data_IF_685521427399
#
_entry.id   IF_685521427399
#
_cell.length_a   1.000
_cell.length_b   1.000
_cell.length_c   1.000
_cell.angle_alpha   90.00
_cell.angle_beta   90.00
_cell.angle_gamma   90.00
#
_symmetry.space_group_name_H-M   'P 1'
#
loop_
_entity.id
_entity.type
_entity.pdbx_description
1 polymer ?
#
# COMPACT_ATOMS: atom_id res chain seq x y z
N UNK A 1 -3.01 11.84 -16.56
CA UNK A 1 -3.74 10.86 -16.07
C UNK A 1 -2.49 10.02 -15.12
N UNK A 2 -3.34 9.90 -13.75
CA UNK A 2 -2.53 9.23 -12.58
C UNK A 2 -3.06 7.89 -12.77
N UNK A 3 -1.52 7.40 -12.84
CA UNK A 3 -1.49 5.43 -12.93
C UNK A 3 -1.91 5.11 -11.91
N UNK A 4 -2.39 3.79 -11.66
CA UNK A 4 -2.44 3.28 -10.76
C UNK A 4 -1.39 1.58 -10.81
N UNK A 5 -0.65 1.74 -9.81
CA UNK A 5 0.60 1.29 -9.28
C UNK A 5 0.42 0.25 -8.22
N UNK A 6 0.81 -1.18 -8.14
CA UNK A 6 1.37 -1.40 -6.96
C UNK A 6 2.32 -1.06 -6.24
N UNK A 7 2.08 -1.08 -4.84
CA UNK A 7 3.22 -0.07 -3.83
C UNK A 7 4.72 -0.70 -3.63
N UNK A 8 4.39 -2.28 -4.32
CA UNK A 8 5.57 -3.15 -4.38
C UNK A 8 6.20 -2.37 -5.54
N UNK A 9 5.93 -1.43 -6.48
CA UNK A 9 6.89 -1.00 -7.52
C UNK A 9 7.31 0.95 -6.87
N UNK A 10 6.56 1.05 -6.36
CA UNK A 10 6.90 2.48 -5.40
C UNK A 10 7.84 2.23 -5.14
N UNK A 11 8.92 3.90 -5.02
CA UNK A 11 10.46 3.30 -4.76
C UNK A 11 10.93 3.85 -3.21
N UNK A 12 11.21 3.15 -2.16
CA UNK A 12 11.15 3.35 -1.04
C UNK A 12 11.23 4.89 -0.49
N UNK A 13 10.43 5.32 0.50
CA UNK A 13 10.73 6.60 0.55
C UNK A 13 9.82 7.32 0.41
N UNK A 14 9.19 7.26 -1.01
CA UNK A 14 8.67 8.13 -1.63
C UNK A 14 6.73 7.80 -1.04
N UNK A 15 5.64 8.57 -1.13
CA UNK A 15 4.90 8.84 0.08
C UNK A 15 3.49 8.48 -1.42
N UNK A 16 2.68 7.69 -1.29
CA UNK A 16 1.73 7.88 -2.65
C UNK A 16 0.35 7.40 -1.91
N UNK A 17 -0.87 7.74 -2.44
CA UNK A 17 -1.97 7.91 -1.78
C UNK A 17 -2.95 6.51 -2.60
N UNK A 18 -3.20 5.71 -1.22
CA UNK A 18 -3.91 4.18 -1.65
C UNK A 18 -5.50 4.20 -2.37
N UNK A 19 -4.98 3.95 -3.51
CA UNK A 19 -6.23 3.57 -4.17
C UNK A 19 -7.30 2.79 -4.19
N UNK A 20 -7.00 1.47 -3.71
CA UNK A 20 -7.64 0.23 -3.66
C UNK A 20 -6.93 -0.53 -3.02
N UNK A 21 -7.55 -1.68 -2.68
CA UNK A 21 -6.83 -2.95 -2.10
C UNK A 21 -7.42 -4.03 -3.06
N UNK A 22 -7.01 -5.03 -3.76
CA UNK A 22 -6.68 -6.11 -4.48
C UNK A 22 -6.77 -7.58 -3.91
N UNK A 23 -7.63 -8.23 -3.15
CA UNK A 23 -7.36 -9.32 -3.06
C UNK A 23 -8.43 -10.13 -2.20
N UNK A 24 -8.80 -11.18 -1.56
CA UNK A 24 -9.20 -11.75 -0.57
C UNK A 24 -9.86 -10.92 0.03
N UNK A 25 -11.32 -10.88 0.13
CA UNK A 25 -11.91 -9.64 1.32
C UNK A 25 -12.23 -9.37 2.80
N UNK A 26 -11.50 -10.80 3.14
CA UNK A 26 -10.99 -10.89 4.75
C UNK A 26 -9.42 -10.27 4.94
N UNK A 27 -8.94 -10.37 3.81
CA UNK A 27 -7.24 -10.04 3.91
C UNK A 27 -7.10 -8.71 3.80
N UNK A 28 -8.17 -8.00 2.93
CA UNK A 28 -8.66 -6.68 2.07
C UNK A 28 -9.13 -5.86 3.33
N UNK A 29 -10.07 -6.24 3.73
CA UNK A 29 -10.73 -5.74 5.18
C UNK A 29 -9.93 -5.77 6.21
N UNK A 30 -8.81 -6.87 6.69
CA UNK A 30 -7.70 -6.56 7.49
C UNK A 30 -7.14 -5.70 7.20
N UNK A 31 -6.08 -5.14 6.19
CA UNK A 31 -5.54 -3.94 6.05
C UNK A 31 -6.44 -2.92 5.70
N UNK A 32 -7.26 -2.81 5.69
CA UNK A 32 -8.48 -1.52 6.01
C UNK A 32 -8.36 -0.88 7.34
N UNK A 33 -8.61 -2.02 8.18
CA UNK A 33 -8.87 -1.93 9.70
C UNK A 33 -7.72 -1.82 10.15
N UNK A 34 -6.26 -1.84 9.93
CA UNK A 34 -4.90 -1.53 9.79
C UNK A 34 -4.77 -0.05 9.28
N UNK A 35 -5.76 0.39 9.17
CA UNK A 35 -5.01 1.88 8.39
C UNK A 35 -4.75 1.70 6.77
N UNK A 36 -4.61 0.88 6.27
CA UNK A 36 -4.23 0.98 4.39
C UNK A 36 -5.55 0.98 4.25
N UNK A 37 -6.14 2.23 3.82
CA UNK A 37 -7.88 1.83 3.20
C UNK A 37 -7.48 3.13 1.97
N UNK A 38 -8.43 3.01 0.69
CA UNK A 38 -8.64 4.36 0.40
C UNK A 38 -8.73 5.50 0.37
N UNK A 39 -7.63 6.40 0.12
CA UNK A 39 -7.15 7.87 0.52
C UNK A 39 -6.55 7.93 1.48
N UNK A 40 -5.88 6.83 1.96
CA UNK A 40 -4.49 7.05 3.09
C UNK A 40 -2.98 7.15 2.41
N UNK A 41 -2.73 8.31 3.00
CA UNK A 41 -1.18 8.42 2.31
C UNK A 41 -0.35 7.07 3.04
N UNK A 42 0.54 6.58 2.18
CA UNK A 42 1.81 5.67 2.82
C UNK A 42 2.63 5.76 1.93
N UNK A 43 3.84 5.36 3.15
CA UNK A 43 5.02 5.83 3.16
C UNK A 43 5.75 4.09 2.93
N UNK A 44 6.61 4.17 1.56
CA UNK A 44 6.66 2.70 1.41
C UNK A 44 8.40 3.00 2.07
N UNK A 45 8.18 1.95 3.12
CA UNK A 45 9.71 1.99 4.29
C UNK A 45 10.58 0.55 3.61
N UNK A 46 9.99 -0.41 3.06
CA UNK A 46 10.71 -1.53 2.70
C UNK A 46 9.72 -2.30 1.66
N UNK A 47 10.11 -2.69 0.52
CA UNK A 47 9.68 -3.91 -0.39
C UNK A 47 9.74 -5.18 0.01
N UNK A 48 9.25 -5.77 -0.65
CA UNK A 48 8.94 -7.25 -0.70
C UNK A 48 8.57 -8.16 0.49
N UNK A 49 8.29 -9.22 0.88
CA UNK A 49 7.49 -9.79 1.47
C UNK A 49 8.50 -10.44 3.01
N UNK A 50 8.69 -9.28 3.91
CA UNK A 50 7.12 -8.43 4.24
C UNK A 50 7.56 -6.88 3.62
N UNK A 51 6.45 -6.46 3.51
CA UNK A 51 6.70 -5.71 2.81
C UNK A 51 6.17 -4.43 4.28
N UNK A 52 6.84 -3.46 4.26
CA UNK A 52 6.73 -2.70 5.11
C UNK A 52 6.23 -0.89 4.82
N UNK A 53 5.71 -0.62 5.57
CA UNK A 53 4.50 0.89 5.08
C UNK A 53 4.89 1.70 5.99
N UNK A 54 4.90 3.52 6.03
CA UNK A 54 4.47 3.99 7.29
C UNK A 54 3.50 4.88 7.33
N UNK A 55 2.14 4.75 8.06
CA UNK A 55 0.84 5.50 7.76
C UNK A 55 0.59 6.34 9.32
N UNK A 56 0.73 7.79 8.77
CA UNK A 56 1.28 8.50 10.14
C UNK A 56 2.43 8.09 10.85
N UNK A 57 2.14 8.13 12.06
CA UNK A 57 2.91 7.58 13.01
C UNK A 57 3.48 5.85 12.83
N UNK A 58 2.80 5.43 12.88
CA UNK A 58 2.41 3.74 12.64
C UNK A 58 2.98 3.17 11.17
N UNK A 59 3.77 1.91 12.11
CA UNK A 59 4.55 1.38 10.69
C UNK A 59 3.69 -0.19 10.61
N UNK A 60 3.02 -0.57 9.62
CA UNK A 60 2.46 -1.51 9.51
C UNK A 60 3.45 -2.41 8.81
N UNK A 61 3.58 -3.95 8.84
CA UNK A 61 4.17 -4.91 8.54
C UNK A 61 3.02 -5.90 7.56
N UNK A 62 2.97 -6.03 6.81
CA UNK A 62 2.00 -7.05 6.08
C UNK A 62 2.89 -8.32 4.65
N UNK A 63 2.22 -9.19 4.12
CA UNK A 63 3.10 -9.89 3.11
C UNK A 63 2.10 -9.71 1.80
N UNK A 64 2.51 -9.09 1.25
CA UNK A 64 2.33 -8.90 -0.17
C UNK A 64 2.64 -10.10 -0.91
N UNK A 65 1.79 -10.47 -1.62
CA UNK A 65 1.44 -11.86 -2.35
C UNK A 65 0.72 -11.61 -3.63
N UNK A 66 1.02 -12.79 -4.61
CA UNK A 66 -0.16 -12.37 -5.73
C UNK A 66 -1.58 -12.47 -5.60
N UNK A 67 -1.73 -12.28 -4.40
CA UNK A 67 -3.36 -12.32 -4.69
C UNK A 67 -3.72 -11.03 -3.19
N UNK A 68 -3.18 -10.60 -2.59
CA UNK A 68 -3.19 -9.47 -2.58
C UNK A 68 -1.94 -8.27 -2.29
N UNK A 69 -2.70 -7.23 -3.13
CA UNK A 69 -1.56 -5.91 -3.81
C UNK A 69 -2.61 -4.80 -3.51
N UNK A 70 -1.73 -3.85 -2.90
CA UNK A 70 -2.19 -2.53 -2.44
C UNK A 70 -1.87 -1.43 -3.73
N UNK A 71 -3.18 -1.36 -4.46
CA UNK A 71 -2.47 0.25 -5.74
C UNK A 71 -2.59 1.17 -4.99
N UNK A 72 -1.57 2.04 -5.62
CA UNK A 72 -1.86 3.58 -5.21
C UNK A 72 -1.74 4.29 -7.02
N UNK A 73 -2.21 5.36 -6.36
CA UNK A 73 -2.61 6.81 -7.26
C UNK A 73 -0.46 7.55 -7.49
N UNK A 74 0.06 6.76 -8.46
CA UNK A 74 1.57 7.49 -8.57
C UNK A 74 1.11 8.71 -9.08
N UNK A 75 1.94 9.59 -8.26
CA UNK A 75 2.21 11.25 -8.38
C UNK A 75 3.17 11.11 -9.59
N UNK A 76 3.09 11.06 -10.85
CA UNK A 76 4.61 11.39 -11.34
C UNK A 76 5.12 12.82 -10.69
N UNK A 77 6.26 13.01 -10.34
CA UNK A 77 6.91 14.25 -10.32
C UNK A 77 8.01 14.37 -10.51
#
# INVERSE_FOLDING_TARGET
MADLVPLSLISVGRQEEVSQIVGPADEARRLEELGIRRGTRVEVVQHGTPCIVRIGASRLCFRSNDTLNVLVREQLG
#
